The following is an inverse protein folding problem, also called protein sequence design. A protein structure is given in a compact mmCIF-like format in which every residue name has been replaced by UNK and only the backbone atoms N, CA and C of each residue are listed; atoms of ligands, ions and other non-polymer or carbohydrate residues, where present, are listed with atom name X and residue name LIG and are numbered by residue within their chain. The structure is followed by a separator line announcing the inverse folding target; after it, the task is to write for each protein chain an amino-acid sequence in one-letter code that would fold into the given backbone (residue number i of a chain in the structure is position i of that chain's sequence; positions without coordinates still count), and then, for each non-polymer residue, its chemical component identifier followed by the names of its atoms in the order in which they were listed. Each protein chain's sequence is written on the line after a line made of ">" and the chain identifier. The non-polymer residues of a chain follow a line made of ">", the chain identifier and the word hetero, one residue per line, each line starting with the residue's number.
data_IF_716483532664
#
_entry.id   IF_716483532664
#
_cell.length_a   1.000
_cell.length_b   1.000
_cell.length_c   1.000
_cell.angle_alpha   90.00
_cell.angle_beta   90.00
_cell.angle_gamma   90.00
#
_symmetry.space_group_name_H-M   'P 1'
#
loop_
_entity.id
_entity.type
_entity.pdbx_description
1 polymer ?
#
# COMPACT_ATOMS: atom_id res chain seq x y z
N UNK A 1 -31.49 2.18 -11.16
CA UNK A 1 -31.42 3.22 -10.29
C UNK A 1 -31.11 1.93 -8.58
N UNK A 2 -29.60 2.06 -8.26
CA UNK A 2 -29.61 1.60 -7.01
C UNK A 2 -28.41 2.32 -6.20
N UNK A 3 -29.02 3.28 -5.29
CA UNK A 3 -28.12 4.24 -4.57
C UNK A 3 -27.77 3.18 -3.46
N UNK A 4 -26.22 2.73 -2.99
CA UNK A 4 -25.73 2.51 -1.95
C UNK A 4 -25.04 3.53 -1.42
N UNK A 5 -25.92 4.27 -0.47
CA UNK A 5 -25.18 4.99 0.87
C UNK A 5 -25.12 3.67 1.96
N UNK A 6 -23.56 3.88 1.12
CA UNK A 6 -22.60 3.34 2.43
C UNK A 6 -22.40 4.63 3.58
N UNK A 7 -22.86 4.53 4.74
CA UNK A 7 -22.40 5.14 5.88
C UNK A 7 -21.99 4.13 6.85
N UNK A 8 -20.91 3.94 6.45
CA UNK A 8 -20.15 3.21 7.53
C UNK A 8 -19.48 3.96 8.83
N UNK A 9 -20.08 4.05 9.94
CA UNK A 9 -20.20 4.84 11.08
C UNK A 9 -18.64 3.73 11.79
N UNK A 10 -17.70 4.09 11.33
CA UNK A 10 -16.63 3.82 12.35
C UNK A 10 -15.89 4.89 13.58
N UNK A 11 -16.87 4.93 14.70
CA UNK A 11 -16.60 5.46 15.65
C UNK A 11 -15.93 4.54 16.55
N UNK A 12 -14.43 4.15 16.55
CA UNK A 12 -13.62 3.46 17.72
C UNK A 12 -12.14 3.40 17.57
N UNK A 13 -11.74 4.27 18.21
CA UNK A 13 -10.57 4.23 19.28
C UNK A 13 -9.24 5.03 18.34
N UNK A 14 -9.10 6.21 19.10
CA UNK A 14 -7.44 7.11 18.82
C UNK A 14 -6.47 6.24 19.73
N UNK A 15 -5.32 5.78 18.99
CA UNK A 15 -4.26 4.98 19.08
C UNK A 15 -3.81 5.09 17.97
N UNK A 16 -3.46 6.48 17.38
CA UNK A 16 -2.72 6.55 15.48
C UNK A 16 -0.87 6.92 16.64
N UNK A 17 -0.19 6.04 17.21
CA UNK A 17 1.08 6.46 16.79
C UNK A 17 1.60 6.76 15.30
N UNK A 18 1.60 8.22 15.76
CA UNK A 18 2.11 9.31 14.55
C UNK A 18 3.51 8.63 14.51
N UNK A 19 3.75 7.50 13.53
CA UNK A 19 5.05 7.57 12.69
C UNK A 19 5.32 8.39 11.94
N UNK A 20 5.24 10.25 11.85
CA UNK A 20 5.11 10.87 11.35
C UNK A 20 6.06 11.66 10.70
N UNK A 21 7.31 10.53 10.19
CA UNK A 21 8.94 11.10 9.77
C UNK A 21 8.49 10.60 8.20
N UNK A 22 8.24 9.57 7.73
CA UNK A 22 8.36 8.98 6.02
C UNK A 22 7.18 9.30 5.11
N UNK A 23 6.18 9.63 5.82
CA UNK A 23 4.94 10.08 4.92
C UNK A 23 5.24 11.22 4.41
N UNK A 24 5.71 11.70 3.66
CA UNK A 24 5.41 12.80 3.01
C UNK A 24 4.80 12.52 1.60
N UNK A 25 3.67 12.91 1.36
CA UNK A 25 2.65 12.70 0.26
C UNK A 25 3.55 13.11 -0.79
N UNK A 26 3.94 12.50 -2.06
CA UNK A 26 4.00 12.46 -3.00
C UNK A 26 3.91 13.16 -4.02
N UNK A 27 2.57 13.65 -3.23
CA UNK A 27 1.65 14.58 -4.48
C UNK A 27 1.56 15.86 -3.51
N UNK A 28 2.75 17.23 -4.73
CA UNK A 28 1.92 18.14 -4.43
C UNK A 28 1.66 18.73 -5.11
N UNK A 29 0.12 19.49 -4.64
CA UNK A 29 -0.90 19.91 -6.00
C UNK A 29 -0.44 20.58 -7.04
N UNK A 30 0.89 21.26 -7.15
CA UNK A 30 1.26 22.31 -7.89
C UNK A 30 2.28 21.11 -9.17
N UNK A 31 2.45 19.97 -9.21
CA UNK A 31 2.59 19.03 -10.11
C UNK A 31 1.65 18.27 -11.26
N UNK A 32 0.71 18.75 -11.39
CA UNK A 32 -1.09 18.90 -12.49
C UNK A 32 -0.26 19.53 -13.49
N UNK A 33 0.74 20.44 -14.10
CA UNK A 33 1.04 21.05 -15.42
C UNK A 33 1.51 19.87 -16.23
N UNK A 34 2.41 19.28 -15.89
CA UNK A 34 3.41 18.29 -16.42
C UNK A 34 3.22 17.18 -16.68
N UNK A 35 1.93 16.74 -16.90
CA UNK A 35 1.61 15.32 -17.10
C UNK A 35 1.63 15.66 -18.78
N UNK A 36 1.72 14.39 -19.47
CA UNK A 36 1.85 14.64 -21.20
C UNK A 36 0.26 13.75 -21.16
N UNK A 37 -0.40 14.04 -20.22
CA UNK A 37 -2.05 13.38 -20.66
C UNK A 37 -3.13 14.51 -21.16
N UNK A 38 -3.89 13.60 -22.44
CA UNK A 38 -4.70 14.48 -23.20
C UNK A 38 -5.85 14.47 -22.17
N UNK A 39 -6.08 13.70 -21.19
CA UNK A 39 -7.44 14.24 -20.54
C UNK A 39 -7.48 14.44 -19.01
N UNK A 40 -8.47 15.21 -18.85
CA UNK A 40 -7.97 16.00 -17.24
C UNK A 40 -8.74 14.57 -16.44
N UNK A 41 -9.77 13.91 -17.39
CA UNK A 41 -10.20 12.39 -16.62
C UNK A 41 -9.42 12.06 -16.07
N UNK A 42 -8.36 11.47 -17.41
CA UNK A 42 -7.21 10.07 -17.12
C UNK A 42 -6.56 10.72 -16.07
N UNK A 43 -6.10 12.11 -15.89
CA UNK A 43 -5.18 12.48 -15.10
C UNK A 43 -5.84 12.57 -13.85
N UNK A 44 -6.64 12.72 -13.32
CA UNK A 44 -7.91 12.32 -11.82
C UNK A 44 -7.56 10.81 -11.44
N UNK A 45 -8.03 10.26 -12.98
CA UNK A 45 -7.94 8.63 -12.61
C UNK A 45 -6.41 7.65 -12.00
N UNK A 46 -5.47 8.65 -12.63
CA UNK A 46 -3.84 8.59 -12.52
C UNK A 46 -3.38 8.55 -11.18
N UNK A 47 -3.79 10.02 -10.98
CA UNK A 47 -3.81 10.67 -9.30
C UNK A 47 -4.38 10.03 -8.80
N UNK A 48 -6.00 9.16 -8.75
CA UNK A 48 -6.10 8.73 -7.45
C UNK A 48 -5.48 7.13 -7.36
N UNK A 49 -5.20 6.21 -8.74
CA UNK A 49 -4.29 4.83 -8.58
C UNK A 49 -3.04 5.32 -8.03
N UNK A 50 -2.26 6.34 -7.91
CA UNK A 50 -0.82 6.97 -7.84
C UNK A 50 -1.15 7.46 -5.95
N UNK A 51 -2.27 7.21 -5.76
CA UNK A 51 -2.42 7.53 -4.34
C UNK A 51 -2.99 6.24 -3.31
N UNK A 52 -3.55 5.50 -4.37
CA UNK A 52 -3.91 4.22 -3.50
C UNK A 52 -2.47 3.03 -3.22
N UNK A 53 -1.70 3.27 -4.47
CA UNK A 53 -0.67 2.46 -4.91
C UNK A 53 0.31 2.94 -3.56
N UNK A 54 0.51 3.87 -3.16
CA UNK A 54 1.23 4.41 -2.04
C UNK A 54 0.92 4.15 -0.75
N UNK A 55 -0.46 4.33 -0.46
CA UNK A 55 -1.10 3.93 0.53
C UNK A 55 -0.63 2.39 1.03
N UNK A 56 -1.22 1.15 -0.34
CA UNK A 56 -0.86 0.41 -0.44
C UNK A 56 0.75 -0.50 0.44
N UNK A 57 1.85 0.46 -0.56
CA UNK A 57 3.26 0.41 -0.28
C UNK A 57 3.39 0.29 0.88
N UNK A 58 3.17 1.37 1.74
CA UNK A 58 3.64 1.82 3.35
C UNK A 58 3.11 0.73 3.91
N UNK A 59 1.41 0.58 3.79
CA UNK A 59 0.99 -0.53 4.22
C UNK A 59 1.27 -1.91 4.29
N UNK A 60 2.21 -2.29 3.07
CA UNK A 60 3.15 -3.68 2.98
C UNK A 60 4.97 -2.95 3.84
N UNK A 61 5.25 -1.98 3.99
CA UNK A 61 5.91 -2.28 4.65
C UNK A 61 5.52 -2.04 6.53
N UNK A 62 5.13 -1.73 6.43
CA UNK A 62 4.43 -1.55 7.76
C UNK A 62 4.47 -3.22 8.35
N UNK A 63 3.51 -4.22 7.45
CA UNK A 63 3.80 -5.56 7.12
C UNK A 63 4.76 -6.29 7.62
N UNK A 64 5.82 -6.05 6.73
CA UNK A 64 6.94 -6.42 6.71
C UNK A 64 8.15 -6.00 7.84
N UNK A 65 7.90 -4.45 8.58
CA UNK A 65 8.55 -4.34 9.93
C UNK A 65 7.86 -5.39 10.94
N UNK A 66 6.23 -5.39 10.85
CA UNK A 66 6.10 -6.40 12.10
C UNK A 66 6.35 -7.66 12.01
N UNK A 67 6.51 -8.29 10.79
CA UNK A 67 6.93 -9.79 10.65
C UNK A 67 8.46 -10.07 11.41
N UNK A 68 9.37 -8.73 11.03
CA UNK A 68 10.34 -9.02 11.70
C UNK A 68 10.92 -8.74 13.23
N UNK A 69 9.69 -7.86 13.79
CA UNK A 69 9.36 -7.68 15.36
C UNK A 69 8.81 -9.27 16.01
N UNK A 70 7.91 -9.95 15.29
CA UNK A 70 7.40 -10.95 15.67
C UNK A 70 8.75 -12.00 15.74
N UNK A 71 9.32 -12.28 14.60
CA UNK A 71 10.75 -12.65 14.40
C UNK A 71 11.29 -12.60 15.52
N UNK A 72 11.86 -11.85 15.81
CA UNK A 72 12.68 -11.09 17.10
C UNK A 72 12.35 -11.80 18.25
N UNK A 73 11.02 -11.23 18.35
CA UNK A 73 10.49 -11.56 19.77
C UNK A 73 10.49 -13.45 19.63
N UNK A 74 10.06 -14.17 19.14
CA UNK A 74 10.16 -15.68 18.84
C UNK A 74 11.70 -15.83 19.03
N UNK A 75 12.58 -15.43 18.39
CA UNK A 75 14.20 -15.79 18.97
C UNK A 75 14.12 -15.34 20.47
N UNK A 76 14.27 -14.44 20.93
CA UNK A 76 14.53 -14.13 22.19
C UNK A 76 13.70 -15.15 23.33
N UNK A 77 12.21 -15.26 22.76
CA UNK A 77 11.71 -16.66 23.69
C UNK A 77 12.57 -17.63 23.62
N UNK A 78 13.13 -18.55 22.64
CA UNK A 78 14.03 -19.31 22.89
C UNK A 78 14.98 -19.35 23.33
N UNK A 79 16.29 -18.28 23.21
CA UNK A 79 17.24 -17.71 23.82
C UNK A 79 17.35 -17.34 25.27
N UNK A 80 16.44 -16.40 25.85
CA UNK A 80 16.18 -16.42 27.20
C UNK A 80 16.74 -17.26 28.17
N UNK A 81 15.84 -18.60 27.93
CA UNK A 81 15.82 -20.01 29.20
C UNK A 81 17.39 -20.27 28.83
N UNK A 82 17.96 -20.07 28.27
CA UNK A 82 19.62 -20.14 28.01
C UNK A 82 20.42 -19.75 29.11
N UNK A 83 20.35 -18.49 28.51
CA UNK A 83 20.86 -17.43 29.26
C UNK A 83 20.89 -17.02 30.60
N UNK A 84 19.93 -17.14 31.13
CA UNK A 84 19.03 -17.01 32.55
C UNK A 84 18.28 -17.83 33.09
N UNK A 85 19.39 -18.67 34.06
CA UNK A 85 19.17 -20.11 35.14
C UNK A 85 18.36 -19.09 35.88
N UNK A 86 17.06 -19.77 36.12
CA UNK A 86 16.12 -19.58 37.15
C UNK A 86 14.81 -18.77 36.93
N UNK A 87 15.41 -17.51 36.60
CA UNK A 87 14.12 -16.10 36.61
C UNK A 87 14.23 -16.43 34.95
N UNK A 88 14.47 -17.12 33.64
CA UNK A 88 14.49 -17.34 32.55
C UNK A 88 13.16 -17.36 32.21
N UNK A 89 12.36 -18.37 33.01
CA UNK A 89 11.05 -19.02 32.38
C UNK A 89 9.97 -17.87 32.47
N UNK A 90 9.84 -17.41 33.77
CA UNK A 90 8.82 -16.20 33.96
C UNK A 90 9.36 -15.26 32.92
N UNK A 91 10.54 -14.41 32.48
CA UNK A 91 10.66 -13.74 31.25
C UNK A 91 9.81 -14.13 30.00
N UNK A 92 10.73 -15.69 30.38
CA UNK A 92 10.07 -15.85 28.28
C UNK A 92 8.38 -16.17 28.89
N UNK A 93 7.49 -16.86 29.66
CA UNK A 93 5.78 -16.48 29.65
C UNK A 93 5.64 -15.10 29.57
N UNK A 94 6.36 -14.36 30.03
CA UNK A 94 5.81 -12.66 29.59
C UNK A 94 6.07 -12.30 27.95
N UNK A 95 7.50 -12.67 27.54
CA UNK A 95 7.50 -12.44 26.31
C UNK A 95 6.14 -13.37 24.75
N UNK A 96 6.09 -14.10 25.82
CA UNK A 96 4.85 -15.43 25.04
C UNK A 96 3.57 -14.49 25.09
N UNK A 97 3.44 -13.73 26.09
CA UNK A 97 2.14 -12.92 26.23
C UNK A 97 2.13 -11.51 25.29
N UNK A 98 3.34 -10.81 24.93
CA UNK A 98 3.98 -10.14 23.80
C UNK A 98 3.76 -10.64 22.53
N UNK A 99 4.41 -11.89 22.56
CA UNK A 99 4.19 -12.47 20.93
C UNK A 99 3.03 -12.85 20.60
N UNK A 100 1.97 -12.86 21.60
CA UNK A 100 0.50 -13.05 21.49
C UNK A 100 0.00 -11.84 20.36
N UNK A 101 0.23 -10.75 21.32
CA UNK A 101 -0.31 -9.37 20.90
C UNK A 101 0.15 -8.90 19.65
N UNK A 102 1.58 -9.19 19.47
CA UNK A 102 1.87 -8.77 18.10
C UNK A 102 1.69 -9.55 17.23
N UNK A 103 1.39 -10.62 17.33
CA UNK A 103 0.67 -11.56 16.38
C UNK A 103 -0.81 -11.34 16.14
N UNK A 104 -1.69 -11.23 16.56
CA UNK A 104 -2.87 -10.28 16.63
C UNK A 104 -2.98 -9.56 16.10
N UNK A 105 -2.24 -8.52 16.16
CA UNK A 105 -2.24 -7.38 15.25
C UNK A 105 -1.26 -7.28 14.06
N UNK A 106 -0.59 -7.99 13.92
CA UNK A 106 0.23 -8.76 12.24
C UNK A 106 -0.86 -9.28 11.69
N UNK A 107 -1.63 -9.88 12.19
CA UNK A 107 -3.10 -10.73 11.28
C UNK A 107 -4.06 -9.38 10.79
N UNK A 108 -4.22 -8.89 11.62
CA UNK A 108 -5.05 -7.52 10.81
C UNK A 108 -4.40 -6.48 10.11
N UNK A 109 -3.35 -6.36 10.39
CA UNK A 109 -2.27 -5.64 9.19
C UNK A 109 -2.30 -6.18 7.92
N UNK A 110 -2.16 -7.96 7.85
CA UNK A 110 -2.22 -8.31 6.95
C UNK A 110 -3.75 -8.67 5.84
N UNK A 111 -4.90 -8.67 6.87
CA UNK A 111 -6.07 -8.20 6.01
C UNK A 111 -5.94 -6.80 5.57
N UNK A 112 -5.95 -5.99 6.17
CA UNK A 112 -6.15 -4.27 5.44
C UNK A 112 -4.49 -4.33 4.18
N UNK A 113 -3.55 -5.11 4.83
CA UNK A 113 -2.94 -5.13 3.18
C UNK A 113 -3.79 -5.78 2.33
N UNK A 114 -3.96 -6.67 2.22
CA UNK A 114 -5.33 -7.53 1.24
C UNK A 114 -5.75 -7.02 0.67
N UNK A 115 -6.80 -6.29 1.39
CA UNK A 115 -7.73 -5.17 1.13
C UNK A 115 -7.12 -4.26 0.54
N UNK A 116 -6.31 -3.56 0.12
CA UNK A 116 -5.39 -2.35 -0.84
C UNK A 116 -5.09 -3.27 -1.53
N UNK A 117 -4.58 -4.25 -1.55
CA UNK A 117 -3.85 -4.87 -2.50
C UNK A 117 -4.90 -4.92 -3.78
N UNK A 118 -6.08 -5.54 -3.36
CA UNK A 118 -7.44 -6.00 -4.49
C UNK A 118 -8.02 -4.35 -4.61
N UNK A 119 -7.68 -3.29 -4.18
CA UNK A 119 -8.22 -2.19 -4.48
C UNK A 119 -7.55 -1.58 -5.44
N UNK A 120 -5.92 -1.82 -5.58
CA UNK A 120 -5.20 -1.22 -6.51
C UNK A 120 -4.96 -2.15 -7.57
N UNK A 121 -5.10 -3.35 -7.36
CA UNK A 121 -5.29 -4.12 -8.54
C UNK A 121 -6.19 -3.47 -9.37
N UNK A 122 -7.46 -3.68 -8.98
CA UNK A 122 -8.82 -3.19 -9.94
C UNK A 122 -8.33 -2.05 -10.61
N UNK A 123 -7.76 -0.68 -9.86
CA UNK A 123 -8.05 0.62 -10.14
C UNK A 123 -6.56 0.35 -11.48
N UNK A 124 -5.61 -0.09 -11.12
CA UNK A 124 -4.57 -0.65 -12.23
C UNK A 124 -4.83 -1.24 -13.73
N UNK A 125 -6.10 -2.50 -13.61
CA UNK A 125 -7.00 -3.24 -14.55
C UNK A 125 -7.52 -1.96 -15.10
N UNK A 126 -8.36 -0.95 -14.54
CA UNK A 126 -9.31 -0.45 -15.00
C UNK A 126 -8.30 0.86 -15.97
N UNK A 127 -7.26 1.65 -15.81
CA UNK A 127 -6.54 2.34 -15.43
C UNK A 127 -5.91 1.88 -17.20
N UNK A 128 -5.19 0.43 -17.14
CA UNK A 128 -4.53 0.01 -18.85
C UNK A 128 -5.99 0.00 -19.74
N UNK A 129 -7.35 -0.41 -19.07
CA UNK A 129 -8.03 -0.69 -20.06
C UNK A 129 -8.41 0.48 -20.77
N UNK A 130 -8.77 1.74 -20.18
CA UNK A 130 -8.97 3.04 -20.78
C UNK A 130 -7.81 3.91 -21.50
N UNK A 131 -6.45 3.51 -21.28
CA UNK A 131 -5.33 3.55 -22.05
C UNK A 131 -5.25 2.77 -23.08
N UNK A 132 -5.87 1.75 -23.39
CA UNK A 132 -5.97 0.97 -24.16
C UNK A 132 -7.17 1.45 -25.94
N UNK A 133 -8.67 2.06 -25.07
CA UNK A 133 -9.57 2.19 -25.73
C UNK A 133 -9.71 3.63 -26.21
N UNK A 134 -9.10 4.28 -25.20
CA UNK A 134 -9.51 6.00 -25.21
C UNK A 134 -8.65 6.95 -24.76
N UNK A 135 -7.30 7.10 -24.87
CA UNK A 135 -6.17 7.96 -25.00
C UNK A 135 -5.86 9.03 -25.76
N UNK A 136 -6.35 8.70 -26.72
CA UNK A 136 -6.05 9.97 -27.83
C UNK A 136 -7.65 10.07 -28.65
N UNK A 137 -7.99 11.45 -29.19
CA UNK A 137 -8.37 11.45 -30.02
C UNK A 137 -8.38 11.58 -31.53
N UNK A 138 -6.65 11.24 -31.94
CA UNK A 138 -6.29 11.57 -33.10
C UNK A 138 -6.59 10.29 -34.06
N UNK A 139 -6.91 10.83 -35.56
CA UNK A 139 -7.37 9.99 -36.54
C UNK A 139 -5.82 9.03 -36.66
N UNK A 140 -4.82 9.76 -36.74
CA UNK A 140 -3.70 8.95 -37.33
C UNK A 140 -2.56 7.76 -35.49
N UNK A 141 -2.10 7.26 -36.47
CA UNK A 141 -1.81 6.02 -35.37
C UNK A 141 -0.27 7.16 -34.03
N UNK A 142 -0.80 7.33 -32.68
CA UNK A 142 0.18 7.89 -32.33
C UNK A 142 1.04 7.35 -31.37
N UNK A 143 1.92 7.38 -30.67
CA UNK A 143 2.75 7.13 -29.57
C UNK A 143 2.27 7.62 -28.07
N UNK A 144 1.15 8.25 -28.18
CA UNK A 144 1.15 9.09 -26.90
C UNK A 144 0.83 8.21 -25.79
N UNK A 145 0.37 7.01 -25.75
CA UNK A 145 0.14 6.20 -24.89
C UNK A 145 1.50 5.57 -24.31
N UNK A 146 2.42 4.76 -24.99
CA UNK A 146 3.49 4.79 -25.23
C UNK A 146 4.26 5.62 -24.45
N UNK A 147 4.15 6.95 -24.78
CA UNK A 147 5.25 7.88 -24.09
C UNK A 147 4.77 8.21 -22.41
N UNK A 148 2.93 8.41 -22.51
CA UNK A 148 2.52 8.02 -20.88
C UNK A 148 3.05 6.90 -20.19
N UNK A 149 3.08 5.71 -20.87
CA UNK A 149 3.82 4.65 -19.87
C UNK A 149 4.98 4.71 -19.45
N UNK A 150 5.99 5.39 -20.93
CA UNK A 150 7.54 5.60 -20.77
C UNK A 150 7.60 6.34 -19.39
N UNK A 151 6.91 7.60 -19.41
CA UNK A 151 7.11 8.64 -18.48
C UNK A 151 6.79 7.98 -17.12
N UNK A 152 5.26 7.16 -16.61
CA UNK A 152 5.14 6.72 -15.46
C UNK A 152 6.18 5.88 -15.00
N UNK A 153 6.82 4.79 -16.09
CA UNK A 153 7.53 3.83 -15.66
C UNK A 153 9.03 4.43 -15.20
N UNK A 154 9.30 5.70 -15.69
CA UNK A 154 10.37 6.54 -15.29
C UNK A 154 10.29 7.32 -14.17
N UNK A 155 9.50 8.35 -13.70
CA UNK A 155 9.09 8.74 -13.38
C UNK A 155 8.81 8.34 -11.60
N UNK A 156 7.97 7.31 -11.63
CA UNK A 156 7.20 6.40 -10.52
C UNK A 156 8.04 5.00 -10.25
N UNK A 157 8.85 4.74 -11.36
CA UNK A 157 8.67 3.06 -10.91
C UNK A 157 8.11 2.09 -11.26
N UNK A 158 6.76 2.55 -12.07
CA UNK A 158 4.91 1.94 -12.06
C UNK A 158 5.69 1.80 -13.42
N UNK A 159 5.55 -0.11 -14.10
CA UNK A 159 4.70 -0.60 -14.89
C UNK A 159 3.15 -0.38 -15.01
N UNK A 160 2.97 -0.24 -16.72
CA UNK A 160 1.50 0.22 -16.47
C UNK A 160 1.29 -0.77 -17.65
N UNK A 161 2.30 -2.24 -18.01
CA UNK A 161 1.97 -3.11 -18.94
C UNK A 161 0.84 -3.94 -18.20
N UNK A 162 0.40 -5.35 -19.16
CA UNK A 162 -0.75 -5.71 -18.46
C UNK A 162 -0.17 -6.99 -17.45
N UNK A 163 0.96 -7.20 -16.90
CA UNK A 163 1.84 -7.96 -16.43
C UNK A 163 1.40 -7.24 -14.88
N UNK A 164 1.73 -8.13 -13.77
CA UNK A 164 1.25 -7.90 -12.44
C UNK A 164 1.85 -6.78 -11.68
N UNK A 165 1.59 -6.22 -10.98
CA UNK A 165 2.28 -5.24 -10.17
C UNK A 165 3.62 -5.56 -9.45
N UNK A 166 4.49 -5.75 -9.49
CA UNK A 166 5.48 -6.39 -9.38
C UNK A 166 6.07 -5.09 -8.14
#
# INVERSE_FOLDING_TARGET
>A
MFSYSWTSSFAGKKGLIKVGILCQPILKPTEHQNLPVPSVRMAQLFYEFLGRYNEWKIAKLQETIWILIILLIGLCILFIPWFLSGSGLIMSMVMLVFFFFAANHYIELNERVSHLYVNVHILHHHLVGKLEVGFCDHSEPCHCVQNFRRFVEKKYSISLNNGSLR
#
